data_IF_765516270591
#
_entry.id   IF_765516270591
#
_cell.length_a   1.000
_cell.length_b   1.000
_cell.length_c   1.000
_cell.angle_alpha   90.00
_cell.angle_beta   90.00
_cell.angle_gamma   90.00
#
_symmetry.space_group_name_H-M   'P 1'
#
loop_
_entity.id
_entity.type
_entity.pdbx_description
1 polymer ?
#
# COMPACT_ATOMS: atom_id res chain seq x y z
N UNK A 1 -1.84 -14.10 11.47
CA UNK A 1 -1.12 -13.49 10.40
C UNK A 1 -0.53 -12.06 11.30
N UNK A 2 0.84 -11.70 11.38
CA UNK A 2 1.59 -10.27 11.83
C UNK A 2 2.25 -9.95 10.41
N UNK A 3 2.20 -8.79 9.73
CA UNK A 3 3.00 -8.04 8.78
C UNK A 3 3.05 -6.74 9.68
N UNK A 4 4.62 -6.12 9.48
CA UNK A 4 4.90 -4.42 9.56
C UNK A 4 5.50 -4.53 8.59
N UNK A 5 5.13 -2.34 8.36
CA UNK A 5 6.10 -2.23 7.35
C UNK A 5 5.39 -2.54 6.27
N UNK A 6 6.40 -3.07 5.20
CA UNK A 6 6.42 -3.71 3.67
C UNK A 6 5.58 -5.11 3.98
N UNK A 7 6.48 -6.00 5.19
CA UNK A 7 5.25 -6.94 5.66
C UNK A 7 3.64 -7.45 5.60
N UNK A 8 3.53 -5.85 5.93
CA UNK A 8 1.74 -6.19 5.85
C UNK A 8 1.14 -6.37 4.44
N UNK A 9 1.52 -5.72 3.47
CA UNK A 9 1.74 -5.71 1.93
C UNK A 9 1.82 -7.28 1.08
N UNK A 10 3.18 -7.57 1.78
CA UNK A 10 3.24 -8.98 1.52
C UNK A 10 2.60 -9.96 2.09
N UNK A 11 1.91 -9.91 2.81
CA UNK A 11 1.14 -10.87 3.95
C UNK A 11 -0.51 -11.14 3.05
N UNK A 12 -0.88 -9.56 3.00
CA UNK A 12 -2.08 -9.47 2.13
C UNK A 12 -2.33 -10.12 0.94
N UNK A 13 -1.00 -9.48 -0.12
CA UNK A 13 -0.80 -10.28 -1.35
C UNK A 13 -0.81 -12.31 -0.74
N UNK A 14 0.23 -12.72 -0.23
CA UNK A 14 -0.25 -14.00 0.40
C UNK A 14 -1.62 -14.68 0.23
N UNK A 15 -2.59 -13.73 1.39
CA UNK A 15 -4.08 -13.88 1.28
C UNK A 15 -4.46 -13.98 0.23
N UNK A 16 -4.26 -12.86 -0.61
CA UNK A 16 -5.11 -13.19 -2.04
C UNK A 16 -4.67 -13.90 -2.99
N UNK A 17 -3.51 -14.38 -3.05
CA UNK A 17 -2.63 -15.37 -4.12
C UNK A 17 -2.97 -16.81 -3.80
N UNK A 18 -3.20 -17.34 -2.73
CA UNK A 18 -2.86 -18.80 -2.12
C UNK A 18 -4.57 -18.90 -1.61
N UNK A 19 -5.47 -19.86 -2.49
CA UNK A 19 -6.82 -20.28 -1.81
C UNK A 19 -6.28 -21.54 -0.54
N UNK A 20 -7.65 -21.36 0.23
CA UNK A 20 -7.74 -22.35 1.20
C UNK A 20 -6.90 -21.61 2.73
N UNK A 21 -6.61 -21.06 2.43
CA UNK A 21 -5.49 -20.10 3.73
C UNK A 21 -7.27 -19.83 5.06
N UNK A 22 -6.41 -20.73 6.36
CA UNK A 22 -7.52 -20.11 7.39
C UNK A 22 -6.61 -19.26 8.21
N UNK A 23 -6.95 -17.86 7.95
CA UNK A 23 -6.29 -16.87 9.28
C UNK A 23 -7.41 -16.40 10.22
N UNK A 24 -7.51 -16.35 11.11
CA UNK A 24 -8.91 -15.75 12.13
C UNK A 24 -8.36 -14.15 12.10
N UNK A 25 -7.15 -13.81 12.41
CA UNK A 25 -6.43 -12.24 12.58
C UNK A 25 -5.11 -12.13 11.88
N UNK A 26 -5.78 -11.52 10.66
CA UNK A 26 -4.80 -10.27 9.88
C UNK A 26 -4.28 -9.13 10.62
N UNK A 27 -3.07 -9.15 11.10
CA UNK A 27 -2.59 -7.95 11.60
C UNK A 27 -1.77 -7.11 10.94
N UNK A 28 -1.76 -6.20 10.20
CA UNK A 28 -0.75 -5.25 9.42
C UNK A 28 -0.60 -3.89 10.37
N UNK A 29 0.88 -3.62 11.07
CA UNK A 29 1.34 -2.13 11.91
C UNK A 29 1.80 -1.88 10.62
N UNK A 30 1.51 -0.70 10.55
CA UNK A 30 2.07 0.31 9.84
C UNK A 30 2.41 -0.01 8.41
N UNK A 31 1.49 -0.70 7.74
CA UNK A 31 1.66 -1.42 6.68
C UNK A 31 1.63 -0.67 5.28
N UNK A 32 2.02 -0.77 4.10
CA UNK A 32 2.41 0.17 3.18
C UNK A 32 1.28 -0.25 2.12
N UNK A 33 -0.11 -0.54 2.51
CA UNK A 33 -0.94 -1.06 1.93
C UNK A 33 -1.66 -0.11 0.48
N UNK A 34 -1.68 0.85 0.47
CA UNK A 34 -1.49 1.67 -0.93
C UNK A 34 -0.41 2.04 -1.29
N UNK A 35 1.06 1.90 -0.99
CA UNK A 35 1.87 1.82 -1.52
C UNK A 35 2.52 3.19 -0.66
N UNK A 36 3.71 3.99 -1.15
CA UNK A 36 4.59 4.87 -0.96
C UNK A 36 5.09 5.60 -1.65
N UNK A 37 5.06 6.95 -1.67
CA UNK A 37 5.38 8.31 -2.46
C UNK A 37 6.46 9.02 -1.69
N UNK A 38 8.02 9.39 -1.64
CA UNK A 38 8.47 10.04 -0.71
C UNK A 38 10.17 9.68 -0.90
N UNK A 39 10.72 10.62 -0.61
CA UNK A 39 12.41 10.29 -0.76
C UNK A 39 13.12 9.80 0.01
N UNK A 40 12.78 9.69 1.68
CA UNK A 40 13.14 9.45 2.08
C UNK A 40 13.75 7.90 2.77
N UNK A 41 12.89 6.94 1.67
CA UNK A 41 13.65 5.68 1.69
C UNK A 41 14.27 5.37 0.62
N UNK A 42 14.66 5.94 -0.11
CA UNK A 42 15.55 5.96 -1.34
C UNK A 42 16.92 7.22 -1.28
N UNK A 43 16.79 8.25 -0.18
CA UNK A 43 17.89 9.18 0.08
C UNK A 43 19.38 8.15 0.05
N UNK A 44 19.38 7.58 0.55
CA UNK A 44 20.97 7.09 0.88
C UNK A 44 21.20 6.21 -1.01
N UNK A 45 19.99 5.82 -2.03
CA UNK A 45 20.21 4.96 -2.77
C UNK A 45 20.36 5.85 -3.88
N UNK A 46 19.38 6.98 -3.81
CA UNK A 46 19.52 7.70 -4.90
C UNK A 46 19.06 9.57 -4.30
N UNK A 47 20.48 9.81 -3.96
CA UNK A 47 20.37 11.25 -3.28
C UNK A 47 20.25 12.95 -3.92
N UNK A 48 19.36 13.33 -3.05
CA UNK A 48 19.22 14.68 -4.32
C UNK A 48 17.98 14.46 -5.65
N UNK A 49 17.37 13.77 -5.05
CA UNK A 49 16.32 12.84 -6.65
C UNK A 49 14.94 13.57 -6.15
N UNK A 50 14.13 14.08 -6.50
CA UNK A 50 12.69 14.95 -6.45
C UNK A 50 11.92 13.30 -6.63
N UNK A 51 10.44 13.16 -6.18
CA UNK A 51 9.72 12.02 -6.34
C UNK A 51 9.52 12.29 -7.94
N UNK A 52 9.06 13.34 -8.06
CA UNK A 52 9.03 12.87 -9.76
C UNK A 52 9.97 12.45 -10.77
N UNK A 53 10.92 12.55 -10.27
CA UNK A 53 12.61 11.78 -11.07
C UNK A 53 12.68 10.26 -10.40
N UNK A 54 12.26 10.33 -8.97
CA UNK A 54 12.39 9.11 -8.96
C UNK A 54 11.25 8.22 -9.45
N UNK A 55 9.93 8.30 -9.71
CA UNK A 55 8.56 7.78 -10.51
C UNK A 55 9.35 7.55 -11.81
N UNK A 56 10.37 8.32 -12.30
CA UNK A 56 10.55 8.24 -13.94
C UNK A 56 11.58 6.88 -13.62
N UNK A 57 12.50 6.66 -12.53
CA UNK A 57 13.54 5.75 -11.94
C UNK A 57 12.96 4.32 -12.09
N UNK A 58 11.80 4.62 -10.82
CA UNK A 58 11.44 3.07 -10.63
C UNK A 58 10.38 2.77 -11.19
N UNK A 59 9.82 3.10 -12.20
CA UNK A 59 8.68 2.81 -13.27
C UNK A 59 9.53 2.05 -14.78
N UNK A 60 11.17 2.37 -14.42
CA UNK A 60 11.30 1.28 -15.80
C UNK A 60 11.71 0.06 -15.18
N UNK A 61 11.46 -0.98 -16.38
CA UNK A 61 11.65 -2.67 -16.35
C UNK A 61 12.83 -2.97 -15.10
N UNK A 62 13.87 -2.71 -15.63
CA UNK A 62 14.88 -2.84 -14.87
C UNK A 62 14.79 -3.23 -13.24
N UNK A 63 14.15 -1.36 -13.00
CA UNK A 63 13.96 -1.58 -11.47
C UNK A 63 12.52 -1.83 -10.55
N UNK A 64 11.40 -2.31 -11.56
CA UNK A 64 10.41 -3.23 -11.20
C UNK A 64 10.87 -4.62 -10.88
N UNK A 65 11.93 -4.88 -11.90
CA UNK A 65 12.40 -6.53 -11.68
C UNK A 65 13.13 -6.77 -10.17
N UNK A 66 14.05 -5.50 -10.08
CA UNK A 66 14.94 -5.90 -9.12
C UNK A 66 15.73 -5.00 -8.04
N UNK A 67 14.49 -3.87 -7.84
CA UNK A 67 14.19 -3.31 -6.12
C UNK A 67 12.91 -3.21 -6.15
N UNK A 68 12.79 -3.81 -5.34
CA UNK A 68 11.33 -3.85 -4.16
C UNK A 68 10.48 -2.63 -4.22
N UNK A 69 11.33 -1.32 -3.59
CA UNK A 69 10.60 -0.18 -3.70
C UNK A 69 9.81 0.47 -4.86
N UNK A 70 10.82 0.11 -5.91
CA UNK A 70 9.72 0.53 -6.94
C UNK A 70 8.62 -0.18 -7.17
N UNK A 71 7.99 -1.34 -6.64
CA UNK A 71 6.63 -2.34 -6.85
C UNK A 71 6.26 -1.62 -5.83
N UNK A 72 6.11 -0.72 -4.78
CA UNK A 72 5.21 -0.45 -3.96
C UNK A 72 5.05 1.38 -4.25
N UNK A 73 5.81 1.39 -5.02
CA UNK A 73 5.63 3.27 -5.69
C UNK A 73 4.55 3.72 -5.95
N UNK A 74 4.00 4.22 -5.35
CA UNK A 74 2.67 4.77 -6.15
C UNK A 74 2.32 6.43 -6.24
N UNK A 75 2.86 6.79 -7.51
CA UNK A 75 3.19 8.37 -8.21
C UNK A 75 1.19 8.17 -7.78
N UNK A 76 1.08 9.67 -7.21
CA UNK A 76 -0.34 10.05 -7.30
C UNK A 76 -0.66 10.80 -8.65
N UNK A 77 0.17 11.38 -9.52
CA UNK A 77 -0.23 11.77 -10.47
C UNK A 77 0.19 10.97 -11.50
N UNK A 78 -1.01 11.12 -12.40
CA UNK A 78 -1.53 10.21 -13.35
C UNK A 78 -0.30 10.92 -14.98
N UNK A 79 0.22 10.35 -15.36
CA UNK A 79 0.46 10.22 -16.91
C UNK A 79 -0.26 10.97 -17.88
N UNK A 80 -0.48 11.93 -17.70
CA UNK A 80 -1.53 12.62 -19.11
C UNK A 80 -0.95 13.64 -19.39
N UNK A 81 0.31 14.48 -19.01
CA UNK A 81 0.77 15.72 -19.50
C UNK A 81 2.26 15.49 -20.01
N UNK A 82 2.39 14.76 -20.36
CA UNK A 82 3.96 15.14 -21.47
C UNK A 82 3.22 14.55 -22.91
N UNK A 83 2.47 15.39 -23.35
CA UNK A 83 2.39 14.89 -25.30
C UNK A 83 4.05 14.71 -25.98
N UNK A 84 4.14 13.44 -26.27
CA UNK A 84 5.49 12.90 -26.85
C UNK A 84 6.02 14.99 -27.51
N UNK A 85 5.29 15.85 -28.23
CA UNK A 85 5.63 16.65 -28.93
C UNK A 85 6.51 17.45 -28.06
N UNK A 86 6.73 17.48 -26.43
CA UNK A 86 6.89 18.57 -26.02
C UNK A 86 8.10 18.83 -25.23
N UNK A 87 8.96 17.59 -25.04
CA UNK A 87 10.42 17.71 -24.40
C UNK A 87 11.30 16.06 -24.87
N UNK A 88 12.17 16.79 -26.08
CA UNK A 88 12.41 15.31 -26.57
C UNK A 88 13.80 14.69 -25.50
N UNK A 89 13.16 12.94 -25.13
CA UNK A 89 13.96 12.61 -23.94
C UNK A 89 13.38 12.69 -22.65
N UNK A 90 12.00 13.23 -22.32
CA UNK A 90 11.10 12.74 -21.35
C UNK A 90 9.39 11.85 -21.55
N UNK A 91 9.54 10.41 -21.12
CA UNK A 91 9.09 9.38 -21.34
C UNK A 91 7.83 9.76 -20.06
N UNK A 92 6.47 9.56 -20.38
CA UNK A 92 5.53 9.18 -19.62
C UNK A 92 5.39 8.50 -19.11
N UNK A 93 5.07 8.15 -17.80
CA UNK A 93 5.05 7.28 -16.69
C UNK A 93 3.71 7.13 -16.36
N UNK A 94 3.48 5.89 -16.19
CA UNK A 94 1.27 5.78 -15.16
C UNK A 94 1.81 4.76 -14.31
N UNK A 95 1.65 5.15 -12.99
CA UNK A 95 1.40 4.15 -11.89
C UNK A 95 0.66 2.73 -12.72
N UNK A 96 -0.39 3.00 -13.09
CA UNK A 96 -1.50 2.13 -13.48
C UNK A 96 -0.39 0.98 -14.61
N UNK A 97 -0.43 1.55 -15.49
CA UNK A 97 0.90 1.29 -16.74
C UNK A 97 1.95 0.47 -15.95
N UNK A 98 3.21 1.22 -15.56
CA UNK A 98 4.24 0.81 -15.39
C UNK A 98 5.13 0.49 -14.27
N UNK A 99 3.74 0.41 -12.99
CA UNK A 99 4.42 -0.16 -12.33
C UNK A 99 3.51 -1.62 -12.15
N UNK A 100 4.51 -2.57 -11.77
CA UNK A 100 4.50 -4.12 -11.88
C UNK A 100 3.81 -4.90 -11.04
N UNK A 101 3.55 -4.55 -9.97
CA UNK A 101 3.15 -5.07 -8.70
C UNK A 101 1.73 -4.54 -7.76
N UNK A 102 1.78 -3.33 -7.64
CA UNK A 102 0.58 -2.16 -7.07
C UNK A 102 -0.83 -2.51 -7.80
N UNK A 103 -0.60 -1.91 -8.67
CA UNK A 103 -1.53 -2.16 -9.92
C UNK A 103 -2.59 -3.59 -9.81
N UNK A 104 -1.83 -4.42 -10.12
CA UNK A 104 -2.06 -5.81 -10.05
C UNK A 104 -2.46 -6.67 -8.60
N UNK A 105 -1.57 -5.81 -7.62
CA UNK A 105 -1.93 -6.42 -6.50
C UNK A 105 -3.43 -5.73 -5.75
N UNK A 106 -3.74 -4.60 -5.96
CA UNK A 106 -4.62 -3.66 -5.34
C UNK A 106 -5.93 -4.24 -6.87
N UNK A 107 -5.22 -4.90 -7.86
CA UNK A 107 -6.60 -5.67 -8.77
C UNK A 107 -7.44 -4.20 -9.59
N UNK A 108 -6.68 -2.98 -9.51
CA UNK A 108 -7.74 -2.01 -10.27
C UNK A 108 -6.94 -2.32 -11.82
N UNK A 109 -5.84 -3.13 -11.81
CA UNK A 109 -5.11 -4.09 -13.69
C UNK A 109 -5.04 -5.26 -13.20
N UNK A 110 -6.41 -5.84 -13.32
CA UNK A 110 -7.14 -7.08 -13.17
C UNK A 110 -6.11 -8.00 -14.58
N UNK A 111 -5.71 -8.85 -14.04
CA UNK A 111 -5.52 -9.98 -14.76
C UNK A 111 -5.76 -11.23 -14.96
N UNK A 112 -5.28 -12.77 -15.42
CA UNK A 112 -5.74 -13.81 -14.92
C UNK A 112 -4.99 -14.19 -13.73
N UNK A 113 -4.09 -13.78 -13.51
CA UNK A 113 -3.28 -14.28 -11.71
C UNK A 113 -4.24 -13.72 -11.04
N UNK A 114 -4.25 -12.03 -11.08
CA UNK A 114 -5.43 -11.47 -9.90
C UNK A 114 -7.08 -12.29 -9.70
N UNK A 115 -7.22 -12.92 -10.54
CA UNK A 115 -9.10 -13.33 -10.95
C UNK A 115 -9.41 -13.86 -9.75
N UNK A 116 -8.44 -14.48 -8.77
CA UNK A 116 -9.08 -14.95 -7.76
C UNK A 116 -9.29 -14.22 -6.28
N UNK A 117 -8.22 -12.87 -6.93
CA UNK A 117 -7.84 -12.15 -5.32
C UNK A 117 -9.37 -11.90 -4.16
N UNK A 118 -9.81 -11.64 -4.96
CA UNK A 118 -11.14 -10.95 -4.01
C UNK A 118 -11.56 -12.17 -3.23
N UNK A 119 -12.04 -13.49 -3.77
CA UNK A 119 -12.53 -14.75 -3.23
C UNK A 119 -11.95 -15.13 -2.23
N UNK A 120 -10.53 -15.32 -2.55
CA UNK A 120 -9.54 -15.80 -1.59
C UNK A 120 -9.05 -14.62 -0.77
N UNK A 121 -9.20 -13.30 -0.75
CA UNK A 121 -8.72 -12.61 0.16
C UNK A 121 -10.12 -12.46 1.30
N UNK A 122 -11.31 -12.52 0.57
CA UNK A 122 -12.61 -12.33 1.88
C UNK A 122 -12.71 -13.88 2.61
N UNK A 123 -11.99 -14.93 1.96
CA UNK A 123 -12.64 -16.60 2.50
C UNK A 123 -11.14 -16.68 3.63
N UNK A 124 -10.09 -15.97 3.20
CA UNK A 124 -8.91 -16.67 3.76
C UNK A 124 -9.28 -15.52 5.17
N UNK A 125 -9.38 -14.74 5.33
CA UNK A 125 -9.24 -13.27 6.64
C UNK A 125 -10.43 -13.51 7.39
N UNK A 126 -10.41 -14.11 8.51
CA UNK A 126 -11.45 -13.77 9.55
C UNK A 126 -11.73 -12.31 10.11
N UNK A 127 -10.84 -11.62 10.50
CA UNK A 127 -10.47 -10.21 10.51
C UNK A 127 -9.54 -9.73 10.20
N UNK A 128 -9.42 -8.72 9.41
CA UNK A 128 -8.43 -7.94 9.01
C UNK A 128 -8.07 -6.46 9.99
N UNK A 129 -6.95 -6.45 11.31
CA UNK A 129 -6.93 -5.65 11.68
C UNK A 129 -5.44 -4.26 11.05
N UNK A 130 -5.85 -3.11 11.07
CA UNK A 130 -4.58 -2.48 10.66
C UNK A 130 -4.63 -1.15 11.42
N UNK A 131 -3.01 -0.93 11.56
CA UNK A 131 -2.88 0.06 12.49
C UNK A 131 -2.14 0.83 11.83
N UNK A 132 -1.87 2.39 12.30
CA UNK A 132 -1.31 3.57 11.59
C UNK A 132 -1.49 4.12 12.77
N UNK A 133 -0.03 5.23 12.29
CA UNK A 133 -0.10 6.80 12.96
C UNK A 133 0.15 7.66 12.27
N UNK A 134 -0.43 8.82 12.40
CA UNK A 134 -0.14 10.27 11.78
C UNK A 134 1.73 10.51 12.00
N UNK A 135 2.38 9.89 13.36
CA UNK A 135 3.78 10.10 13.59
C UNK A 135 4.39 9.53 13.12
N UNK A 136 4.11 8.02 12.33
CA UNK A 136 5.03 6.70 11.94
C UNK A 136 6.30 7.69 11.04
N UNK A 137 6.41 8.88 10.70
CA UNK A 137 7.71 9.40 10.31
C UNK A 137 8.27 8.28 8.80
N UNK A 138 7.79 7.23 8.19
CA UNK A 138 8.40 6.52 7.73
C UNK A 138 7.46 5.90 6.16
N UNK A 139 6.73 6.08 6.85
CA UNK A 139 5.09 5.66 5.45
C UNK A 139 4.57 7.07 4.78
N UNK A 140 5.17 7.26 3.84
CA UNK A 140 3.91 8.59 3.40
C UNK A 140 3.40 8.44 1.97
N UNK A 141 2.24 8.89 2.42
CA UNK A 141 2.03 9.50 2.93
C UNK A 141 1.22 8.15 4.20
N UNK A 142 1.51 8.35 5.63
CA UNK A 142 1.08 7.85 6.66
C UNK A 142 -0.30 6.85 6.51
N UNK A 143 -1.68 7.54 5.93
CA UNK A 143 -2.65 7.11 5.61
C UNK A 143 -2.38 5.56 4.67
N UNK A 144 -1.65 5.51 4.10
CA UNK A 144 -1.45 4.53 3.55
C UNK A 144 -1.75 2.87 4.17
N UNK A 145 -1.39 3.22 5.67
CA UNK A 145 -1.25 2.01 6.89
C UNK A 145 -2.82 1.66 6.85
N UNK A 146 -3.25 2.62 6.56
CA UNK A 146 -5.23 2.52 6.81
C UNK A 146 -5.86 2.04 5.57
N UNK A 147 -5.42 2.38 4.36
CA UNK A 147 -5.73 2.09 2.74
C UNK A 147 -6.02 3.39 2.24
N UNK A 148 -5.92 4.60 2.94
CA UNK A 148 -5.86 5.81 2.60
C UNK A 148 -4.61 6.17 1.47
N UNK A 149 -4.94 7.47 0.54
CA UNK A 149 -3.53 7.81 -0.13
C UNK A 149 -3.70 9.17 -0.39
N UNK A 150 -2.93 10.25 -1.04
CA UNK A 150 -2.79 11.21 -1.45
C UNK A 150 -3.77 11.19 -2.66
N UNK A 151 -4.64 12.55 -2.73
CA UNK A 151 -5.54 12.95 -3.69
C UNK A 151 -5.10 12.53 -4.73
N UNK A 152 -5.85 12.62 -6.43
CA UNK A 152 -5.70 12.55 -7.47
C UNK A 152 -4.80 13.70 -8.45
N UNK A 153 -3.28 13.77 -8.26
CA UNK A 153 -2.82 15.21 -8.91
C UNK A 153 -2.72 15.83 -7.61
N UNK A 154 -2.81 15.57 -6.19
CA UNK A 154 -2.63 16.29 -5.49
C UNK A 154 -1.78 16.24 -3.92
N UNK A 155 -0.81 16.06 -3.52
CA UNK A 155 -0.39 15.62 -2.51
C UNK A 155 -0.55 16.54 -1.22
N UNK A 156 -1.64 17.82 -1.08
CA UNK A 156 -1.85 18.28 -0.07
C UNK A 156 -3.04 17.84 0.53
N UNK A 157 -3.81 16.96 -0.38
CA UNK A 157 -4.78 16.27 0.12
C UNK A 157 -4.74 14.75 0.60
N UNK A 158 -5.49 14.06 1.30
CA UNK A 158 -5.60 13.00 1.85
C UNK A 158 -6.81 12.52 1.55
N UNK A 159 -7.17 11.20 1.11
CA UNK A 159 -8.38 10.62 0.94
C UNK A 159 -8.32 9.29 1.87
N UNK A 160 -9.49 9.30 1.66
CA UNK A 160 -9.47 7.79 3.33
C UNK A 160 -9.71 6.54 2.56
N UNK A 161 -9.82 5.46 3.12
CA UNK A 161 -9.98 3.92 1.71
C UNK A 161 -11.03 4.26 0.83
N UNK A 162 -12.39 4.65 1.97
CA UNK A 162 -13.65 4.96 1.22
C UNK A 162 -13.84 5.13 -0.04
N UNK A 163 -12.72 6.34 -0.07
CA UNK A 163 -12.93 7.05 -1.48
C UNK A 163 -11.86 7.05 -2.71
N UNK A 164 -11.33 5.61 -2.08
CA UNK A 164 -9.81 4.95 -2.90
C UNK A 164 -11.28 3.66 -4.31
N UNK A 165 -10.33 3.86 -5.54
CA UNK A 165 -11.01 3.24 -6.17
C UNK A 165 -10.70 1.30 -5.67
N UNK A 166 -10.30 1.27 -4.91
CA UNK A 166 -10.07 -0.49 -4.61
C UNK A 166 -11.29 -0.68 -3.76
N UNK A 167 -11.59 0.43 -3.14
CA UNK A 167 -12.95 0.42 -2.13
C UNK A 167 -14.36 0.73 -2.81
N UNK A 168 -14.36 1.17 -3.60
CA UNK A 168 -15.36 1.86 -4.17
C UNK A 168 -16.02 1.00 -4.86
N UNK A 169 -15.28 0.31 -5.92
CA UNK A 169 -15.07 -1.05 -6.60
C UNK A 169 -15.08 -2.62 -6.19
N UNK A 170 -14.56 -2.36 -4.79
CA UNK A 170 -14.13 -3.39 -4.22
C UNK A 170 -13.80 -4.41 -4.61
N UNK A 171 -12.59 -4.33 -5.53
CA UNK A 171 -11.35 -4.79 -6.44
C UNK A 171 -10.77 -5.95 -5.64
N UNK A 172 -10.52 -5.82 -4.66
CA UNK A 172 -10.32 -7.32 -3.58
C UNK A 172 -10.72 -7.50 -2.66
N UNK A 173 -11.98 -6.88 -2.06
CA UNK A 173 -13.28 -7.59 -1.07
C UNK A 173 -12.85 -6.48 0.09
N UNK A 174 -12.37 -5.26 -0.28
CA UNK A 174 -12.13 -4.54 1.10
C UNK A 174 -13.02 -3.89 1.42
N UNK A 175 -14.50 -3.46 0.80
CA UNK A 175 -15.69 -3.11 1.12
C UNK A 175 -16.28 -4.41 1.66
N UNK A 176 -16.03 -5.54 0.99
CA UNK A 176 -17.09 -6.89 1.63
C UNK A 176 -16.60 -6.68 2.74
N UNK A 177 -14.78 -6.77 3.31
CA UNK A 177 -15.02 -7.27 4.58
C UNK A 177 -15.04 -6.15 5.62
N UNK A 178 -15.28 -4.70 5.06
CA UNK A 178 -15.93 -3.77 5.94
C UNK A 178 -17.46 -4.03 6.64
N UNK A 179 -18.10 -4.15 5.08
CA UNK A 179 -19.52 -4.49 5.39
C UNK A 179 -19.84 -6.10 6.16
N UNK A 180 -18.94 -6.58 6.47
CA UNK A 180 -19.12 -7.89 7.10
C UNK A 180 -18.82 -7.58 8.71
N UNK A 181 -18.50 -6.22 8.89
CA UNK A 181 -17.46 -5.95 10.26
C UNK A 181 -16.32 -6.55 10.23
N UNK A 182 -15.60 -6.93 9.74
CA UNK A 182 -14.71 -8.11 9.26
C UNK A 182 -13.08 -7.10 9.29
N UNK A 183 -13.24 -6.01 9.03
CA UNK A 183 -12.35 -4.45 8.81
C UNK A 183 -12.06 -3.52 9.63
N UNK A 184 -10.95 -3.43 10.77
CA UNK A 184 -10.70 -2.86 11.56
C UNK A 184 -9.67 -1.33 11.40
N UNK A 185 -9.65 -0.79 11.41
CA UNK A 185 -9.34 0.38 11.07
C UNK A 185 -8.68 1.02 12.62
N UNK A 186 -7.42 1.32 13.07
CA UNK A 186 -6.76 2.21 14.35
C UNK A 186 -6.11 2.72 13.97
N UNK A 187 -6.54 4.48 14.03
CA UNK A 187 -4.95 5.56 14.10
C UNK A 187 -5.18 5.46 15.51
N UNK A 188 -3.73 4.94 15.44
CA UNK A 188 -2.65 5.15 17.29
C UNK A 188 -1.64 6.51 17.22
N UNK A 189 -1.98 8.19 17.84
CA UNK A 189 -1.25 8.93 17.57
C UNK A 189 0.17 8.76 18.42
N UNK A 190 1.39 9.24 17.84
CA UNK A 190 2.45 9.04 19.10
C UNK A 190 3.10 8.34 19.08
N UNK A 191 2.82 6.75 17.79
CA UNK A 191 3.97 5.79 17.45
C UNK A 191 4.99 6.41 16.30
N UNK A 192 6.10 6.15 16.56
CA UNK A 192 6.86 6.57 14.94
C UNK A 192 7.12 4.89 14.56
N UNK A 193 7.34 4.87 13.17
CA UNK A 193 7.18 3.55 12.18
C UNK A 193 8.31 2.10 13.50
N UNK A 194 9.51 2.94 13.69
CA UNK A 194 10.17 1.07 14.26
C UNK A 194 9.31 1.34 15.85
N UNK A 195 8.62 1.95 16.41
CA UNK A 195 7.79 1.97 17.65
C UNK A 195 6.89 0.46 17.39
N UNK A 196 6.54 0.30 16.75
CA UNK A 196 5.43 -0.71 16.27
C UNK A 196 5.85 -2.12 16.71
N UNK A 197 7.39 -2.09 16.55
CA UNK A 197 7.95 -3.62 17.09
C UNK A 197 8.63 -3.20 18.60
N UNK A 198 9.16 -1.94 18.96
CA UNK A 198 10.30 -2.19 19.79
C UNK A 198 9.45 -1.83 20.92
N UNK A 199 8.47 -1.35 20.74
CA UNK A 199 7.40 -0.57 21.98
C UNK A 199 6.72 -1.44 22.47
N UNK A 200 7.19 -1.92 23.90
CA UNK A 200 6.25 -3.28 24.63
C UNK A 200 4.59 -2.70 24.77
N UNK A 201 4.92 -1.27 25.46
CA UNK A 201 3.61 -0.96 25.97
C UNK A 201 2.61 -0.97 24.90
N UNK A 202 2.72 -0.19 23.93
CA UNK A 202 2.15 -0.15 22.22
C UNK A 202 1.54 -1.89 21.96
N UNK A 203 3.00 -2.61 22.20
CA UNK A 203 2.19 -3.63 21.69
C UNK A 203 1.29 -4.44 22.34
N UNK A 204 1.36 -4.45 23.30
CA UNK A 204 0.50 -5.31 24.50
C UNK A 204 -0.61 -4.32 24.58
N UNK A 205 -0.80 -3.65 24.60
CA UNK A 205 -1.91 -2.37 24.27
C UNK A 205 -2.94 -2.74 23.07
N UNK A 206 -2.22 -2.86 21.93
CA UNK A 206 -2.88 -2.92 20.80
C UNK A 206 -2.95 -3.99 19.83
N UNK A 207 -1.44 -4.84 19.73
CA UNK A 207 -1.60 -5.77 18.93
C UNK A 207 -1.64 -7.35 19.94
N UNK A 208 -0.98 -7.53 20.90
CA UNK A 208 -1.26 -8.53 21.72
C UNK A 208 -2.67 -8.93 22.10
N UNK A 209 -3.74 -8.44 22.17
CA UNK A 209 -5.05 -8.92 22.43
C UNK A 209 -5.71 -9.39 21.22
N UNK A 210 -4.75 -8.86 20.04
CA UNK A 210 -5.62 -9.64 18.66
C UNK A 210 -4.93 -11.45 18.60
N UNK A 211 -4.03 -11.65 19.36
CA UNK A 211 -2.71 -12.77 18.82
C UNK A 211 -3.36 -14.00 19.59
N UNK A 212 -4.80 -14.11 20.63
CA UNK A 212 -5.06 -14.92 21.32
C UNK A 212 -6.64 -15.04 20.90
#
# INVERSE_FOLDING_TARGET
MLGHSQGGLLLRNVLQLVDGLKVANFVSMAGIQQGYYGTAVLEHILPNVTERALTRILYTRELQDSLSVANWWHSPFESNVVSAQSTPGCLGVSYLADNDYLPSLNNIRANNVTAAYKTNFVANVDHLYLFGSPQDGTVVPWISELFGFFGPNDLSTLIEMEDTPEYVDDTFGLRTLDALGRLHRTAVPGIEHSQWLHNKTNFMAHIAPLLY
#
